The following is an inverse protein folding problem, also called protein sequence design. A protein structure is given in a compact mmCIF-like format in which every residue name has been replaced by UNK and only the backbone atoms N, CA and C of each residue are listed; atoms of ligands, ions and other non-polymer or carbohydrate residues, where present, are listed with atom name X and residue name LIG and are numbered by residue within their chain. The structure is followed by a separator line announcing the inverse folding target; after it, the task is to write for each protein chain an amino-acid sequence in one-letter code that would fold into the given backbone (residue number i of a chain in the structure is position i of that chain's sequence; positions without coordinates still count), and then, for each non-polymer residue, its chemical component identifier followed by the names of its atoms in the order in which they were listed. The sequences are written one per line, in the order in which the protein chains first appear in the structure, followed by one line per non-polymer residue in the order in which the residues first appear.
data_IF_794750354072
#
_entry.id   IF_794750354072
#
_cell.length_a   1.000
_cell.length_b   1.000
_cell.length_c   1.000
_cell.angle_alpha   90.00
_cell.angle_beta   90.00
_cell.angle_gamma   90.00
#
_symmetry.space_group_name_H-M   'P 1'
#
loop_
_entity.id
_entity.type
_entity.pdbx_description
1 polymer ?
#
# COMPACT_ATOMS: atom_id res chain seq x y z
N UNK A 1 26.69 -22.30 -40.92
CA UNK A 1 27.57 -22.17 -39.66
C UNK A 1 27.03 -20.46 -39.13
N UNK A 2 27.93 -19.55 -39.62
CA UNK A 2 28.21 -18.17 -39.63
C UNK A 2 26.61 -17.17 -40.04
N UNK A 3 25.89 -18.02 -40.73
CA UNK A 3 24.20 -17.46 -41.06
C UNK A 3 23.42 -17.78 -39.89
N UNK A 4 23.48 -19.11 -39.46
CA UNK A 4 22.66 -19.57 -38.34
C UNK A 4 22.96 -18.86 -37.10
N UNK A 5 23.91 -18.79 -36.68
CA UNK A 5 24.44 -17.74 -35.49
C UNK A 5 23.71 -15.96 -35.78
N UNK A 6 24.23 -15.75 -36.81
CA UNK A 6 23.71 -14.33 -36.84
C UNK A 6 22.17 -14.30 -37.14
N UNK A 7 21.35 -14.91 -37.30
CA UNK A 7 20.19 -15.35 -37.17
C UNK A 7 19.26 -15.23 -35.94
N UNK A 8 20.03 -16.26 -34.97
CA UNK A 8 19.67 -16.73 -33.61
C UNK A 8 20.05 -15.39 -32.74
N UNK A 9 21.32 -14.67 -33.32
CA UNK A 9 21.60 -13.22 -32.27
C UNK A 9 20.85 -12.25 -32.93
N UNK A 10 19.84 -12.14 -34.01
CA UNK A 10 19.21 -11.26 -34.21
C UNK A 10 17.70 -11.38 -33.74
N UNK A 11 16.77 -12.74 -33.59
CA UNK A 11 16.04 -13.25 -32.51
C UNK A 11 16.21 -12.86 -31.01
N UNK A 12 17.30 -13.11 -30.66
CA UNK A 12 17.46 -12.84 -29.31
C UNK A 12 17.54 -11.25 -28.96
N UNK A 13 18.33 -10.28 -29.88
CA UNK A 13 17.93 -8.82 -29.82
C UNK A 13 16.43 -8.32 -29.68
N UNK A 14 16.05 -8.85 -30.80
CA UNK A 14 14.09 -8.88 -30.84
C UNK A 14 13.88 -9.38 -29.46
N UNK A 15 13.69 -10.55 -29.22
CA UNK A 15 13.13 -11.08 -28.04
C UNK A 15 13.53 -10.12 -26.55
N UNK A 16 15.19 -9.70 -26.13
CA UNK A 16 15.21 -8.90 -25.34
C UNK A 16 14.32 -7.52 -25.77
N UNK A 17 14.36 -6.76 -26.49
CA UNK A 17 13.54 -5.67 -26.88
C UNK A 17 11.96 -5.70 -25.93
N UNK A 18 11.11 -6.59 -26.73
CA UNK A 18 9.86 -7.25 -26.10
C UNK A 18 9.70 -7.35 -24.57
N UNK A 19 10.72 -8.22 -23.79
CA UNK A 19 11.25 -8.59 -22.86
C UNK A 19 11.12 -6.89 -21.96
N UNK A 20 11.96 -6.38 -22.30
CA UNK A 20 12.04 -4.54 -22.08
C UNK A 20 10.44 -3.90 -21.93
N UNK A 21 9.85 -4.03 -22.88
CA UNK A 21 8.53 -3.53 -23.18
C UNK A 21 7.44 -4.12 -22.34
N UNK A 22 7.58 -5.15 -22.19
CA UNK A 22 6.60 -5.77 -21.17
C UNK A 22 7.24 -5.86 -19.93
N UNK A 23 8.08 -5.37 -18.98
CA UNK A 23 8.82 -5.28 -18.08
C UNK A 23 7.99 -3.72 -17.63
N UNK A 24 8.80 -2.86 -18.51
CA UNK A 24 8.24 -1.71 -18.53
C UNK A 24 6.29 -1.78 -17.95
N UNK A 25 5.73 -1.79 -19.03
CA UNK A 25 4.69 -2.29 -19.01
C UNK A 25 4.08 -2.98 -17.42
N UNK A 26 4.66 -3.56 -17.14
CA UNK A 26 4.33 -4.47 -15.81
C UNK A 26 4.56 -4.05 -14.77
N UNK A 27 5.82 -3.21 -14.53
CA UNK A 27 6.12 -1.72 -13.46
C UNK A 27 5.51 -0.68 -13.22
N UNK A 28 4.74 -0.47 -14.47
CA UNK A 28 3.78 0.70 -14.59
C UNK A 28 2.65 0.34 -14.17
N UNK A 29 1.88 -0.93 -14.37
CA UNK A 29 0.71 -1.63 -14.01
C UNK A 29 0.99 -1.93 -12.91
N UNK A 30 1.89 -2.72 -12.50
CA UNK A 30 2.05 -3.12 -10.70
C UNK A 30 1.75 -1.92 -10.06
N UNK A 31 1.80 -0.51 -10.29
CA UNK A 31 1.96 0.60 -9.67
C UNK A 31 1.14 0.80 -8.09
N UNK A 32 1.68 0.52 -7.02
CA UNK A 32 1.44 0.47 -5.88
C UNK A 32 0.41 1.09 -5.07
N UNK A 33 -0.15 3.04 -6.09
CA UNK A 33 -1.00 3.62 -6.12
C UNK A 33 -2.44 3.12 -5.80
N UNK A 34 -2.72 1.56 -6.36
CA UNK A 34 -4.03 1.51 -6.41
C UNK A 34 -4.17 0.34 -5.06
N UNK A 35 -3.30 -0.33 -4.73
CA UNK A 35 -3.47 -1.23 -3.60
C UNK A 35 -3.53 0.05 -2.25
N UNK A 36 -2.70 0.77 -2.34
CA UNK A 36 -2.48 1.82 -1.30
C UNK A 36 -3.73 2.76 -1.29
N UNK A 37 -4.18 3.01 -2.25
CA UNK A 37 -5.71 3.70 -2.34
C UNK A 37 -6.88 3.09 -1.79
N UNK A 38 -6.58 1.64 -1.85
CA UNK A 38 -8.12 0.88 -1.44
C UNK A 38 -7.37 0.54 -0.03
N UNK A 39 -6.39 0.12 0.48
CA UNK A 39 -6.19 0.25 1.56
C UNK A 39 -6.68 1.33 2.28
N UNK A 40 -6.25 2.35 2.13
CA UNK A 40 -6.21 3.64 2.57
C UNK A 40 -8.13 3.76 2.87
N UNK A 41 -8.73 3.59 2.11
CA UNK A 41 -9.94 3.78 1.68
C UNK A 41 -10.72 2.55 2.27
N UNK A 42 -10.37 1.82 2.74
CA UNK A 42 -10.93 0.64 3.86
C UNK A 42 -10.70 1.29 5.19
N UNK A 43 -8.81 1.82 5.45
CA UNK A 43 -9.07 1.83 6.67
C UNK A 43 -10.14 3.36 7.08
N UNK A 44 -10.70 4.21 6.16
CA UNK A 44 -11.52 5.34 6.34
C UNK A 44 -12.32 4.97 6.69
N UNK A 45 -12.48 3.78 6.20
CA UNK A 45 -14.30 3.20 6.18
C UNK A 45 -14.49 2.72 7.39
N UNK A 46 -13.46 2.63 8.67
CA UNK A 46 -14.17 2.26 10.20
C UNK A 46 -14.56 3.78 10.64
N UNK A 47 -14.08 5.02 10.25
CA UNK A 47 -14.49 6.15 10.71
C UNK A 47 -15.26 6.97 10.01
N UNK A 48 -15.42 6.55 9.08
CA UNK A 48 -16.12 7.54 7.92
C UNK A 48 -16.93 6.58 7.23
N UNK A 49 -18.26 6.68 7.38
CA UNK A 49 -19.14 6.07 6.01
C UNK A 49 -19.34 6.42 4.64
N UNK A 50 -18.63 5.50 3.71
CA UNK A 50 -18.66 5.23 2.41
C UNK A 50 -19.65 5.60 1.69
N UNK A 51 -20.87 5.66 2.00
CA UNK A 51 -21.79 6.07 1.37
C UNK A 51 -22.25 7.23 1.57
N UNK A 52 -22.35 7.96 2.57
CA UNK A 52 -23.00 8.99 3.22
C UNK A 52 -21.86 10.26 3.83
N UNK A 53 -20.94 10.00 3.37
CA UNK A 53 -19.18 10.76 4.46
C UNK A 53 -19.78 10.92 5.70
N UNK A 54 -20.50 10.25 6.37
CA UNK A 54 -20.68 10.84 7.73
C UNK A 54 -20.09 10.13 9.17
N UNK A 55 -19.53 11.10 9.31
CA UNK A 55 -18.14 10.33 10.81
C UNK A 55 -18.91 9.13 11.49
N UNK A 56 -18.24 7.90 11.52
CA UNK A 56 -18.56 6.83 12.62
C UNK A 56 -18.38 7.40 13.81
N UNK A 57 -18.46 8.29 14.70
CA UNK A 57 -18.77 8.73 16.01
C UNK A 57 -18.05 7.98 17.48
N UNK A 58 -19.06 6.58 16.79
CA UNK A 58 -18.47 5.54 17.66
C UNK A 58 -17.34 4.75 17.99
N UNK A 59 -16.98 4.60 16.65
CA UNK A 59 -15.76 4.04 16.50
C UNK A 59 -14.51 5.29 16.75
N UNK A 60 -14.34 6.75 16.25
CA UNK A 60 -13.63 7.52 16.72
C UNK A 60 -13.92 7.78 18.10
N UNK A 61 -15.08 7.65 19.47
CA UNK A 61 -14.77 7.51 20.75
C UNK A 61 -14.23 6.45 21.13
N UNK A 62 -14.26 5.20 20.93
CA UNK A 62 -13.70 3.82 21.03
C UNK A 62 -11.94 4.38 20.86
N UNK A 63 -11.81 4.89 20.00
CA UNK A 63 -10.00 4.98 19.82
C UNK A 63 -9.56 6.18 20.59
N UNK A 64 -10.06 7.49 20.79
CA UNK A 64 -10.11 8.53 21.31
C UNK A 64 -9.64 7.98 23.41
N UNK A 65 -11.19 7.30 23.43
CA UNK A 65 -10.88 6.54 25.18
C UNK A 65 -9.90 5.77 25.24
N UNK A 66 -9.26 4.75 24.49
CA UNK A 66 -8.42 3.98 24.35
C UNK A 66 -7.32 5.01 24.39
N UNK A 67 -6.78 5.79 23.54
CA UNK A 67 -5.77 6.58 23.55
C UNK A 67 -5.71 7.40 25.16
N UNK A 68 -6.53 8.07 25.16
CA UNK A 68 -6.20 8.74 26.66
C UNK A 68 -6.70 7.86 27.77
N UNK A 69 -7.09 6.68 28.15
CA UNK A 69 -7.02 5.92 28.83
C UNK A 69 -5.32 5.40 29.21
N UNK A 70 -5.01 4.86 27.70
CA UNK A 70 -3.77 4.64 27.95
C UNK A 70 -2.50 5.69 28.59
N UNK A 71 -2.89 6.88 28.21
CA UNK A 71 -1.54 8.11 29.00
C UNK A 71 -2.09 8.21 29.62
N UNK A 72 -3.73 8.44 30.26
CA UNK A 72 -3.71 8.16 32.17
C UNK A 72 -3.24 7.07 32.69
N UNK A 73 -3.14 6.30 32.11
CA UNK A 73 -2.69 4.88 32.92
C UNK A 73 -0.81 5.30 32.87
N UNK A 74 -0.06 5.62 31.97
CA UNK A 74 1.56 6.10 31.86
C UNK A 74 1.59 7.09 33.01
N UNK A 75 1.06 7.97 32.67
CA UNK A 75 1.19 8.86 33.58
C UNK A 75 1.01 8.81 34.70
N UNK A 76 -0.54 7.93 35.92
CA UNK A 76 -0.40 7.10 37.06
C UNK A 76 0.98 6.53 37.44
N UNK A 77 1.24 5.52 36.36
CA UNK A 77 2.42 4.57 36.53
C UNK A 77 3.86 5.54 36.92
N UNK A 78 3.88 6.23 35.96
CA UNK A 78 5.26 7.67 36.30
C UNK A 78 5.21 8.16 37.40
N UNK A 79 3.90 8.59 37.92
CA UNK A 79 3.33 9.35 39.54
C UNK A 79 3.66 8.53 40.53
N UNK A 80 3.30 6.77 40.16
CA UNK A 80 3.69 6.18 41.57
C UNK A 80 4.93 5.36 41.69
N UNK A 81 5.40 5.62 40.32
CA UNK A 81 6.97 4.70 40.16
C UNK A 81 8.19 6.26 40.65
N UNK A 82 7.72 7.24 40.62
CA UNK A 82 8.53 8.55 41.41
C UNK A 82 8.13 9.00 42.78
#
# INVERSE_FOLDING_TARGET
MAKEISAIELELEETRERLAQTIDQLVHRASPKTIVSREVASVKAHFVDPQTGAPRTDNILKVVGGVVGVVALFVVVRKVAR
#
